data_IF_089148651625
#
_entry.id   IF_089148651625
#
_cell.length_a   1.000
_cell.length_b   1.000
_cell.length_c   1.000
_cell.angle_alpha   90.00
_cell.angle_beta   90.00
_cell.angle_gamma   90.00
#
_symmetry.space_group_name_H-M   'P 1'
#
loop_
_entity.id
_entity.type
_entity.pdbx_description
1 polymer ?
#
# COMPACT_ATOMS: atom_id res chain seq x y z
N UNK A 1 -44.72 4.78 11.21
CA UNK A 1 -44.14 3.62 10.31
C UNK A 1 -42.45 4.45 9.93
N UNK A 2 -41.04 4.40 10.63
CA UNK A 2 -40.10 4.91 10.05
C UNK A 2 -40.30 3.88 8.64
N UNK A 3 -39.89 4.72 7.36
CA UNK A 3 -40.02 4.47 6.05
C UNK A 3 -38.44 3.25 6.26
N UNK A 4 -38.11 2.35 6.57
CA UNK A 4 -37.11 1.19 6.10
C UNK A 4 -36.52 1.64 4.88
N UNK A 5 -35.39 2.70 4.37
CA UNK A 5 -34.28 2.80 3.30
C UNK A 5 -34.30 1.44 2.62
N UNK A 6 -34.93 1.41 1.25
CA UNK A 6 -34.22 0.34 0.08
C UNK A 6 -32.78 -0.21 0.66
N UNK A 7 -32.79 -1.65 0.94
CA UNK A 7 -30.93 -1.92 0.43
C UNK A 7 -30.18 -1.50 -0.55
N UNK A 8 -29.36 -0.45 -0.38
CA UNK A 8 -28.28 -0.19 -1.50
C UNK A 8 -27.83 -1.22 -2.17
N UNK A 9 -27.84 -1.37 -3.74
CA UNK A 9 -27.32 -1.78 -4.45
C UNK A 9 -25.41 -0.91 -4.63
N UNK A 10 -24.54 -2.06 -4.71
CA UNK A 10 -23.11 -1.41 -5.30
C UNK A 10 -23.38 -0.93 -6.66
N UNK A 11 -24.18 -0.59 -7.77
CA UNK A 11 -24.03 0.00 -8.56
C UNK A 11 -24.58 1.59 -8.35
N UNK A 12 -24.76 1.83 -7.18
CA UNK A 12 -24.99 2.96 -6.29
C UNK A 12 -24.06 4.01 -6.24
N UNK A 13 -22.95 3.01 -5.17
CA UNK A 13 -22.02 3.39 -5.01
C UNK A 13 -20.49 3.61 -6.51
N UNK A 14 -20.31 2.90 -7.25
CA UNK A 14 -20.20 2.45 -8.37
C UNK A 14 -20.15 3.92 -9.18
N UNK A 15 -21.45 4.60 -9.22
CA UNK A 15 -21.86 5.87 -9.62
C UNK A 15 -21.51 6.68 -9.29
N UNK A 16 -21.18 6.67 -7.75
CA UNK A 16 -20.38 8.20 -6.80
C UNK A 16 -19.10 7.76 -6.90
N UNK A 17 -18.41 6.86 -7.49
CA UNK A 17 -16.44 6.97 -7.72
C UNK A 17 -16.69 8.65 -8.10
N UNK A 18 -15.33 9.02 -6.86
CA UNK A 18 -14.37 10.26 -7.20
C UNK A 18 -15.53 11.60 -6.48
N UNK A 19 -16.74 10.96 -6.31
CA UNK A 19 -17.61 11.84 -5.36
C UNK A 19 -17.71 12.03 -4.25
N UNK A 20 -18.38 12.87 -3.61
CA UNK A 20 -18.15 13.62 -2.38
C UNK A 20 -19.06 12.44 -1.24
N UNK A 21 -18.25 11.50 -0.05
CA UNK A 21 -19.16 10.80 0.39
C UNK A 21 -20.69 11.13 1.85
N UNK A 22 -20.54 12.77 1.30
CA UNK A 22 -21.67 13.40 2.14
C UNK A 22 -22.88 13.50 0.87
N UNK A 23 -22.61 13.62 -0.70
CA UNK A 23 -23.65 13.28 -1.84
C UNK A 23 -24.98 11.87 -1.59
N UNK A 24 -24.36 10.47 -0.83
CA UNK A 24 -24.84 9.71 -0.39
C UNK A 24 -25.90 10.02 0.47
N UNK A 25 -27.48 9.49 0.30
CA UNK A 25 -28.09 9.88 1.30
C UNK A 25 -27.99 8.64 2.68
N UNK A 26 -27.30 9.61 4.16
CA UNK A 26 -27.22 9.31 5.12
C UNK A 26 -28.02 7.94 5.70
N UNK A 27 -29.14 7.97 5.62
CA UNK A 27 -30.12 6.57 5.72
C UNK A 27 -29.52 5.46 5.05
N UNK A 28 -28.83 5.51 3.99
CA UNK A 28 -28.46 4.06 2.90
C UNK A 28 -27.21 3.33 4.42
N UNK A 29 -26.61 4.41 4.68
CA UNK A 29 -25.29 3.68 5.51
C UNK A 29 -26.04 2.79 7.16
N UNK A 30 -27.63 3.21 7.05
CA UNK A 30 -27.69 2.47 8.41
C UNK A 30 -28.15 0.63 8.11
N UNK A 31 -27.78 0.38 6.96
CA UNK A 31 -27.60 -0.66 6.12
C UNK A 31 -25.99 -1.65 6.29
N UNK A 32 -25.03 -0.76 6.82
CA UNK A 32 -23.72 -0.92 6.95
C UNK A 32 -23.50 -1.06 8.24
N UNK A 33 -22.27 -2.23 8.56
CA UNK A 33 -21.91 -2.40 9.71
C UNK A 33 -21.10 -1.45 10.50
N UNK A 34 -21.59 -1.22 11.68
CA UNK A 34 -21.00 0.07 12.48
C UNK A 34 -20.34 1.17 11.63
N UNK A 35 -20.77 1.95 10.67
CA UNK A 35 -20.39 2.81 10.25
C UNK A 35 -19.40 3.45 10.25
N UNK A 36 -18.31 3.75 10.23
CA UNK A 36 -17.46 4.82 10.70
C UNK A 36 -17.06 5.83 9.52
N UNK A 37 -17.54 6.61 9.55
CA UNK A 37 -17.25 7.97 8.53
C UNK A 37 -16.19 8.74 9.26
N UNK A 38 -15.24 8.54 10.20
CA UNK A 38 -13.96 8.72 10.95
C UNK A 38 -12.62 8.19 10.01
N UNK A 39 -11.99 9.00 9.13
CA UNK A 39 -10.18 8.26 9.19
C UNK A 39 -9.93 8.21 10.16
N UNK A 40 -9.03 6.88 9.97
CA UNK A 40 -8.05 6.81 11.44
C UNK A 40 -7.28 7.13 11.24
N UNK A 41 -7.03 7.93 12.28
CA UNK A 41 -5.47 8.60 12.92
C UNK A 41 -4.23 8.64 12.32
N UNK A 42 -3.61 7.37 11.82
CA UNK A 42 -3.18 6.69 11.05
C UNK A 42 -3.19 6.48 9.85
N UNK A 43 -4.08 6.53 9.21
CA UNK A 43 -4.50 6.27 7.72
C UNK A 43 -5.60 6.92 7.16
N UNK A 44 -5.06 7.42 6.01
CA UNK A 44 -6.47 8.67 5.32
C UNK A 44 -7.37 7.87 4.74
N UNK A 45 -7.11 6.82 4.52
CA UNK A 45 -8.09 5.88 4.20
C UNK A 45 -9.30 4.78 4.81
N UNK A 46 -10.74 5.61 5.15
CA UNK A 46 -11.79 4.74 5.49
C UNK A 46 -12.08 3.86 5.02
N UNK A 47 -13.20 3.03 5.27
CA UNK A 47 -14.03 1.54 5.09
C UNK A 47 -15.33 1.73 5.28
N UNK A 48 -16.20 1.55 4.70
CA UNK A 48 -17.75 1.03 5.08
C UNK A 48 -18.04 -0.15 4.69
N UNK A 49 -18.22 -0.90 5.69
CA UNK A 49 -18.73 -2.40 5.48
C UNK A 49 -20.40 -2.76 5.44
N UNK A 50 -20.82 -3.30 3.91
CA UNK A 50 -22.00 -3.85 3.90
C UNK A 50 -21.83 -5.31 3.96
N UNK A 51 -21.20 -5.90 5.22
CA UNK A 51 -21.00 -7.71 5.11
C UNK A 51 -22.41 -8.11 4.67
N UNK A 52 -23.43 -7.99 5.34
CA UNK A 52 -24.64 -8.39 4.82
C UNK A 52 -25.12 -8.64 3.56
N UNK A 53 -24.61 -7.51 2.92
CA UNK A 53 -24.93 -7.44 1.55
C UNK A 53 -23.98 -7.53 0.32
N UNK A 54 -22.44 -8.19 1.22
CA UNK A 54 -21.89 -8.55 0.29
C UNK A 54 -20.71 -7.72 -0.36
N UNK A 55 -20.82 -6.10 0.15
CA UNK A 55 -20.01 -5.73 -0.46
C UNK A 55 -19.27 -4.47 0.54
N UNK A 56 -18.41 -3.78 0.08
CA UNK A 56 -17.23 -2.44 0.63
C UNK A 56 -17.14 -1.86 0.00
N UNK A 57 -16.63 -0.05 0.37
CA UNK A 57 -16.46 0.73 -0.23
C UNK A 57 -15.65 1.26 0.45
N UNK A 58 -14.43 1.88 0.37
CA UNK A 58 -13.52 2.55 0.74
C UNK A 58 -13.44 4.25 0.45
N UNK A 59 -13.15 4.90 1.20
CA UNK A 59 -13.48 6.55 0.81
C UNK A 59 -12.01 7.33 1.43
N UNK A 60 -11.46 8.55 0.95
CA UNK A 60 -10.45 9.15 1.62
C UNK A 60 -10.39 10.70 0.95
N UNK A 61 -10.16 11.43 2.24
CA UNK A 61 -9.50 13.11 1.66
C UNK A 61 -8.87 12.94 0.04
N UNK A 62 -9.63 13.98 -1.00
CA UNK A 62 -9.54 14.17 -2.17
C UNK A 62 -7.64 14.49 -2.75
N UNK A 63 -7.24 15.14 -1.80
CA UNK A 63 -5.83 15.53 -1.54
C UNK A 63 -5.22 14.67 -1.38
N UNK A 64 -5.43 13.70 -0.46
CA UNK A 64 -4.60 12.46 -0.53
C UNK A 64 -4.34 11.31 -1.70
N UNK A 65 -6.17 11.59 -2.10
CA UNK A 65 -6.07 10.57 -3.10
C UNK A 65 -5.51 10.71 -4.81
N UNK A 66 -5.54 12.68 -4.56
CA UNK A 66 -4.74 12.87 -6.15
C UNK A 66 -3.77 13.38 -5.52
N UNK A 67 -3.19 13.63 -4.50
CA UNK A 67 -1.88 14.09 -4.67
C UNK A 67 -1.82 15.57 -4.57
N UNK A 68 -2.80 16.21 -4.42
CA UNK A 68 -3.12 17.72 -4.72
C UNK A 68 -4.08 18.57 -3.35
N UNK A 69 -2.63 19.48 -3.12
CA UNK A 69 -2.68 20.40 -1.66
C UNK A 69 -3.95 21.32 -1.74
N UNK A 70 -4.41 21.80 -3.21
CA UNK A 70 -5.73 22.41 -3.54
C UNK A 70 -6.89 22.25 -3.54
N UNK A 71 -7.07 20.55 -2.70
CA UNK A 71 -8.31 20.09 -2.63
C UNK A 71 -8.39 19.79 -0.94
N UNK A 72 -7.45 20.58 -0.05
CA UNK A 72 -7.17 19.50 0.99
C UNK A 72 -9.09 21.12 2.23
N UNK A 73 -8.81 20.00 2.59
CA UNK A 73 -10.21 20.28 3.96
C UNK A 73 -11.19 19.71 3.07
N UNK A 74 -11.17 19.59 1.72
CA UNK A 74 -12.37 18.99 0.98
C UNK A 74 -13.22 17.55 1.66
N UNK A 75 -14.19 17.39 1.95
CA UNK A 75 -15.17 16.19 2.00
C UNK A 75 -14.45 14.76 1.45
N UNK A 76 -14.26 13.50 2.45
CA UNK A 76 -13.71 12.62 1.75
C UNK A 76 -14.65 11.89 0.36
N UNK A 77 -13.58 11.27 -0.37
CA UNK A 77 -14.60 10.87 -1.79
C UNK A 77 -14.47 9.12 -1.80
N UNK A 78 -15.29 8.92 -2.62
CA UNK A 78 -15.58 7.83 -2.59
C UNK A 78 -14.57 6.66 -3.47
N UNK A 79 -13.73 6.19 -3.26
CA UNK A 79 -12.08 5.97 -4.25
C UNK A 79 -12.79 4.16 -4.44
N UNK A 80 -13.07 3.54 -4.16
CA UNK A 80 -13.37 2.00 -4.73
C UNK A 80 -14.74 1.52 -3.99
N UNK A 81 -15.20 0.30 -4.54
CA UNK A 81 -16.09 -1.06 -4.28
C UNK A 81 -15.23 -1.75 -4.35
N UNK A 82 -15.69 -3.04 -3.18
CA UNK A 82 -15.26 -4.26 -3.69
C UNK A 82 -16.55 -5.15 -3.53
N UNK A 83 -17.04 -5.91 -4.36
CA UNK A 83 -17.86 -6.84 -4.37
C UNK A 83 -17.50 -8.37 -3.74
N UNK A 84 -17.90 -8.97 -3.05
CA UNK A 84 -17.45 -10.57 -2.41
C UNK A 84 -18.45 -11.43 -2.63
N UNK A 85 -17.72 -12.78 -3.64
CA UNK A 85 -18.25 -14.15 -3.61
C UNK A 85 -18.86 -14.84 -2.27
N UNK A 86 -18.81 -14.20 -1.38
CA UNK A 86 -18.61 -14.89 -0.10
C UNK A 86 -17.39 -14.84 0.17
N UNK A 87 -17.30 -14.23 1.95
CA UNK A 87 -15.41 -14.16 1.99
C UNK A 87 -15.77 -14.64 3.79
N UNK A 88 -15.21 -15.66 3.70
CA UNK A 88 -15.30 -16.38 5.15
C UNK A 88 -13.89 -15.45 6.54
N UNK A 89 -12.78 -14.21 5.79
CA UNK A 89 -12.03 -13.96 6.21
C UNK A 89 -12.86 -12.76 7.06
N UNK A 90 -13.80 -12.27 6.38
CA UNK A 90 -14.03 -11.04 7.01
C UNK A 90 -15.70 -10.46 7.33
N UNK A 91 -16.00 -11.89 6.85
CA UNK A 91 -17.43 -12.29 6.87
C UNK A 91 -18.85 -11.70 5.84
N UNK A 92 -18.11 -11.22 5.08
CA UNK A 92 -19.08 -10.94 4.20
C UNK A 92 -19.94 -11.49 3.41
N UNK A 93 -21.49 -11.65 2.86
CA UNK A 93 -21.78 -12.28 2.19
C UNK A 93 -21.69 -12.18 0.97
N UNK A 94 -22.55 -13.25 0.08
CA UNK A 94 -22.09 -12.96 -1.02
C UNK A 94 -23.02 -12.09 -1.79
N UNK A 95 -22.36 -11.27 -2.89
CA UNK A 95 -23.36 -10.33 -3.37
C UNK A 95 -23.77 -10.64 -4.53
N UNK A 96 -25.54 -10.24 -3.88
CA UNK A 96 -26.29 -11.42 -5.18
C UNK A 96 -27.02 -10.01 -6.32
N UNK A 97 -26.66 -8.89 -6.16
CA UNK A 97 -26.85 -8.49 -7.77
C UNK A 97 -26.21 -8.58 -8.82
N UNK A 98 -26.11 -7.70 -9.74
CA UNK A 98 -26.12 -7.32 -11.22
C UNK A 98 -24.51 -6.99 -11.06
N UNK A 99 -23.22 -7.34 -11.02
CA UNK A 99 -21.83 -7.48 -10.66
C UNK A 99 -21.57 -6.50 -11.80
N UNK A 100 -20.61 -5.58 -12.00
CA UNK A 100 -20.00 -4.61 -13.26
C UNK A 100 -19.38 -5.54 -14.25
N UNK A 101 -19.11 -4.94 -15.32
CA UNK A 101 -18.97 -5.29 -16.43
C UNK A 101 -19.11 -6.62 -17.27
N UNK A 102 -20.55 -6.76 -16.53
CA UNK A 102 -21.02 -8.68 -16.64
C UNK A 102 -20.59 -9.46 -16.20
N UNK A 103 -19.59 -9.42 -15.79
CA UNK A 103 -19.07 -10.64 -14.89
C UNK A 103 -19.69 -11.45 -14.07
N UNK A 104 -19.56 -12.28 -13.83
CA UNK A 104 -19.58 -13.16 -12.93
C UNK A 104 -19.12 -14.22 -12.17
N UNK A 105 -19.48 -14.34 -10.72
CA UNK A 105 -18.28 -14.76 -9.73
C UNK A 105 -17.67 -15.94 -9.76
N UNK A 106 -18.48 -17.25 -10.88
CA UNK A 106 -18.02 -18.39 -11.80
C UNK A 106 -17.43 -18.05 -12.95
N UNK A 107 -17.18 -16.73 -13.17
CA UNK A 107 -15.89 -16.58 -14.26
C UNK A 107 -15.07 -17.20 -14.33
N UNK A 108 -14.50 -18.16 -14.81
CA UNK A 108 -12.46 -18.26 -14.56
C UNK A 108 -11.91 -17.29 -15.68
N UNK A 109 -10.38 -17.12 -15.43
CA UNK A 109 -9.51 -16.63 -16.24
C UNK A 109 -10.34 -16.03 -17.54
N UNK A 110 -10.08 -17.14 -18.32
CA UNK A 110 -10.01 -16.96 -20.02
C UNK A 110 -11.89 -16.56 -20.17
N UNK A 111 -12.91 -16.31 -19.23
CA UNK A 111 -13.80 -15.44 -19.19
C UNK A 111 -13.85 -14.56 -19.03
N UNK A 112 -13.44 -13.57 -17.77
CA UNK A 112 -12.70 -11.96 -17.33
C UNK A 112 -12.32 -11.95 -18.48
N UNK A 113 -11.01 -12.33 -19.39
CA UNK A 113 -10.58 -11.86 -20.45
C UNK A 113 -11.26 -12.10 -21.79
N UNK A 114 -12.42 -12.76 -21.89
CA UNK A 114 -13.09 -12.67 -23.34
C UNK A 114 -13.98 -11.35 -22.78
N UNK A 115 -13.73 -10.93 -21.44
CA UNK A 115 -15.22 -9.92 -21.37
C UNK A 115 -14.55 -8.19 -21.27
N UNK A 116 -12.82 -8.58 -20.75
CA UNK A 116 -12.77 -7.36 -20.09
C UNK A 116 -11.18 -6.94 -21.57
N UNK A 117 -10.94 -7.97 -22.19
CA UNK A 117 -9.89 -7.92 -22.92
C UNK A 117 -8.28 -8.57 -22.26
N UNK A 118 -7.56 -8.28 -22.41
CA UNK A 118 -6.13 -8.78 -22.20
C UNK A 118 -5.54 -7.79 -20.46
N UNK A 119 -5.27 -8.35 -19.60
CA UNK A 119 -5.24 -7.66 -18.18
C UNK A 119 -4.11 -6.60 -18.60
N UNK A 120 -4.22 -5.11 -17.83
CA UNK A 120 -2.95 -4.73 -17.90
C UNK A 120 -2.00 -4.77 -16.94
N UNK A 121 -2.44 -5.83 -15.60
CA UNK A 121 -1.39 -6.52 -15.15
C UNK A 121 -1.60 -7.59 -14.56
N UNK A 122 -0.59 -8.51 -14.43
CA UNK A 122 -1.36 -9.70 -13.11
C UNK A 122 -0.45 -9.50 -11.76
N UNK A 123 -0.95 -9.93 -11.01
CA UNK A 123 0.38 -10.01 -9.47
C UNK A 123 0.96 -11.36 -9.44
N UNK A 124 2.35 -10.93 -9.89
CA UNK A 124 3.32 -12.01 -10.25
C UNK A 124 4.03 -12.79 -9.35
N UNK A 125 3.86 -12.67 -8.03
CA UNK A 125 5.06 -13.39 -7.08
C UNK A 125 4.60 -13.48 -5.83
N UNK A 126 3.27 -13.92 -5.96
CA UNK A 126 2.82 -14.66 -4.43
C UNK A 126 1.79 -15.94 -4.66
N UNK A 127 1.83 -16.77 -4.58
CA UNK A 127 0.98 -17.77 -4.51
C UNK A 127 0.67 -18.06 -3.22
N UNK A 128 -1.11 -18.26 -3.24
CA UNK A 128 -2.31 -18.86 -4.09
C UNK A 128 -2.59 -17.49 -4.71
N UNK A 129 -1.99 -16.55 -4.58
CA UNK A 129 -3.09 -15.24 -4.39
C UNK A 129 -2.59 -14.78 -6.14
N UNK A 130 -4.13 -14.87 -7.07
CA UNK A 130 -4.01 -14.46 -8.48
C UNK A 130 -5.22 -13.48 -8.60
N UNK A 131 -4.19 -12.28 -8.52
CA UNK A 131 -4.83 -11.16 -8.56
C UNK A 131 -4.14 -10.27 -10.27
N UNK A 132 -5.64 -10.02 -11.32
CA UNK A 132 -5.80 -9.06 -12.44
C UNK A 132 -6.51 -8.24 -12.39
N UNK A 133 -5.65 -6.94 -12.83
CA UNK A 133 -6.03 -5.68 -13.18
C UNK A 133 -6.19 -4.95 -14.55
N UNK A 134 -7.06 -4.27 -15.06
CA UNK A 134 -7.43 -4.15 -16.35
C UNK A 134 -7.70 -2.22 -16.27
N UNK A 135 -6.56 -1.77 -17.04
CA UNK A 135 -7.27 0.07 -16.65
C UNK A 135 -7.89 0.50 -17.40
N UNK A 136 -9.25 0.91 -17.32
CA UNK A 136 -10.13 1.82 -17.92
C UNK A 136 -10.34 3.17 -18.14
N UNK A 137 -10.88 4.07 -18.68
CA UNK A 137 -10.42 5.52 -19.04
C UNK A 137 -10.85 6.36 -17.61
N UNK A 138 -11.70 6.06 -16.68
CA UNK A 138 -12.01 6.58 -15.39
C UNK A 138 -11.76 5.66 -14.19
N UNK A 139 -11.61 4.45 -14.29
CA UNK A 139 -11.48 3.46 -13.49
C UNK A 139 -11.00 2.21 -14.09
N UNK A 140 -10.06 1.55 -12.78
CA UNK A 140 -9.62 0.23 -12.57
C UNK A 140 -10.14 -0.63 -12.24
N UNK A 141 -10.17 -1.62 -12.57
CA UNK A 141 -11.18 -2.97 -12.42
C UNK A 141 -9.85 -4.35 -11.69
N UNK A 142 -10.20 -4.78 -10.89
CA UNK A 142 -8.92 -5.73 -9.80
C UNK A 142 -10.08 -6.81 -9.14
N UNK A 143 -9.26 -8.13 -10.27
CA UNK A 143 -10.11 -9.32 -9.73
C UNK A 143 -9.22 -10.07 -9.15
N UNK A 144 -9.76 -10.71 -7.94
CA UNK A 144 -9.04 -11.86 -6.88
C UNK A 144 -9.72 -13.25 -7.47
N UNK A 145 -8.52 -14.16 -8.11
CA UNK A 145 -9.20 -15.16 -8.38
C UNK A 145 -9.50 -16.19 -6.59
N UNK A 146 -10.50 -17.14 -6.77
CA UNK A 146 -10.65 -18.47 -6.18
C UNK A 146 -9.32 -19.38 -6.32
N UNK A 147 -9.08 -20.31 -5.83
CA UNK A 147 -7.76 -20.73 -5.63
C UNK A 147 -8.07 -21.62 -7.24
N UNK A 148 -7.20 -22.11 -7.92
CA UNK A 148 -7.31 -22.68 -8.96
C UNK A 148 -7.73 -22.08 -10.20
N UNK A 149 -8.30 -20.43 -10.07
CA UNK A 149 -8.40 -19.60 -11.06
C UNK A 149 -10.22 -20.34 -11.91
N UNK A 150 -10.80 -21.01 -11.13
CA UNK A 150 -12.00 -21.66 -11.57
C UNK A 150 -13.37 -20.62 -11.42
N UNK A 151 -13.12 -19.36 -10.36
CA UNK A 151 -14.01 -18.56 -10.04
C UNK A 151 -13.11 -17.64 -9.92
N UNK A 152 -14.34 -15.93 -9.43
CA UNK A 152 -13.89 -14.71 -8.92
C UNK A 152 -14.32 -14.65 -7.31
N UNK A 153 -13.35 -14.29 -6.70
CA UNK A 153 -13.26 -14.38 -5.41
C UNK A 153 -13.80 -12.87 -4.67
N UNK A 154 -13.41 -11.91 -5.32
CA UNK A 154 -13.18 -10.46 -5.33
C UNK A 154 -13.18 -9.98 -6.52
N UNK A 155 -14.36 -8.55 -6.61
CA UNK A 155 -14.14 -8.13 -7.95
C UNK A 155 -13.75 -6.15 -6.79
N UNK A 156 -13.12 -6.04 -7.42
CA UNK A 156 -13.35 -4.41 -6.66
C UNK A 156 -13.05 -3.28 -8.16
N UNK A 157 -13.56 -2.46 -7.82
CA UNK A 157 -13.67 -0.97 -8.62
C UNK A 157 -13.35 0.06 -8.05
N UNK A 158 -12.23 0.83 -8.50
CA UNK A 158 -11.86 2.01 -8.05
C UNK A 158 -11.73 2.74 -9.36
N UNK A 159 -11.18 4.44 -8.54
CA UNK A 159 -11.56 5.48 -8.88
C UNK A 159 -10.05 5.55 -10.06
N UNK A 160 -9.64 5.94 -10.93
CA UNK A 160 -8.18 5.97 -11.66
C UNK A 160 -8.11 7.72 -11.39
N UNK A 161 -6.44 7.84 -11.38
CA UNK A 161 -6.10 8.76 -10.46
C UNK A 161 -5.56 9.44 -11.08
N UNK A 162 -5.81 11.36 -10.88
CA UNK A 162 -4.87 12.08 -12.01
C UNK A 162 -4.07 12.45 -11.51
N UNK A 163 -3.05 13.13 -12.33
CA UNK A 163 -1.56 13.32 -12.55
C UNK A 163 -1.45 14.20 -10.99
N UNK A 164 -0.76 13.91 -10.10
CA UNK A 164 -0.09 14.26 -8.77
C UNK A 164 -0.23 15.95 -9.71
N UNK A 165 -0.55 17.04 -8.44
CA UNK A 165 -0.02 18.11 -8.85
C UNK A 165 0.88 18.96 -7.61
N UNK A 166 2.14 19.69 -7.95
CA UNK A 166 3.23 20.03 -7.58
C UNK A 166 2.37 20.57 -6.17
N UNK A 167 2.92 20.25 -5.09
CA UNK A 167 2.48 20.96 -3.99
C UNK A 167 2.85 22.26 -4.04
N UNK A 168 1.81 23.54 -3.58
CA UNK A 168 1.96 24.98 -3.30
C UNK A 168 2.48 25.22 -1.91
N UNK A 169 3.32 24.29 -0.95
CA UNK A 169 4.01 24.84 0.21
C UNK A 169 5.12 24.46 -0.19
N UNK A 170 5.86 25.39 0.90
CA UNK A 170 7.02 25.76 0.60
C UNK A 170 8.30 24.59 0.48
N UNK A 171 8.83 24.32 -0.71
CA UNK A 171 9.83 22.93 0.07
C UNK A 171 10.68 23.26 0.81
N UNK A 172 10.21 22.27 1.94
CA UNK A 172 12.06 22.02 2.41
C UNK A 172 12.75 21.01 1.88
N UNK A 173 14.09 21.07 2.01
CA UNK A 173 15.24 20.21 1.82
C UNK A 173 15.08 18.48 2.55
N UNK A 174 14.46 18.15 1.74
CA UNK A 174 14.50 16.51 2.83
C UNK A 174 15.82 15.71 2.03
N UNK A 175 16.51 14.69 3.38
CA UNK A 175 17.31 13.86 2.58
C UNK A 175 17.05 12.48 1.99
N UNK A 176 17.43 13.38 0.89
CA UNK A 176 16.73 12.53 -0.18
C UNK A 176 18.01 10.85 -0.29
N UNK A 177 17.78 9.96 -1.21
CA UNK A 177 18.30 8.90 -1.23
C UNK A 177 19.84 9.03 -1.55
N UNK A 178 19.98 9.89 -2.38
CA UNK A 178 21.64 10.30 -2.29
C UNK A 178 22.49 10.98 -1.49
N UNK A 179 21.52 11.89 -0.56
CA UNK A 179 21.91 12.29 0.52
C UNK A 179 22.27 11.29 1.21
N UNK A 180 21.28 10.59 1.70
CA UNK A 180 21.53 9.37 2.86
C UNK A 180 22.51 8.32 2.53
N UNK A 181 22.95 8.01 1.09
CA UNK A 181 23.94 7.59 1.02
C UNK A 181 25.01 8.03 1.05
N UNK A 182 25.70 8.96 0.60
CA UNK A 182 26.69 9.35 1.45
C UNK A 182 26.92 9.90 2.89
N UNK A 183 25.98 9.57 3.81
CA UNK A 183 25.94 9.38 5.11
C UNK A 183 25.69 8.24 6.08
N UNK A 184 25.59 7.44 4.88
CA UNK A 184 25.51 6.06 5.15
C UNK A 184 26.67 5.54 6.22
N UNK A 185 26.34 4.98 7.64
CA UNK A 185 27.93 4.95 8.70
C UNK A 185 28.44 5.74 8.97
N UNK A 186 27.72 7.30 9.51
CA UNK A 186 28.47 8.16 9.83
C UNK A 186 27.36 8.45 11.13
N UNK A 187 28.13 8.85 12.06
CA UNK A 187 27.87 9.47 13.25
C UNK A 187 26.80 10.52 13.10
N UNK A 188 25.68 10.88 14.08
CA UNK A 188 24.43 11.34 14.26
C UNK A 188 24.91 12.77 14.15
N UNK A 189 25.68 13.05 14.75
CA UNK A 189 26.26 14.45 14.77
C UNK A 189 26.65 15.14 12.80
N UNK A 190 27.88 14.14 12.71
CA UNK A 190 28.11 14.32 11.58
C UNK A 190 27.00 14.27 10.37
N UNK A 191 25.81 13.76 10.40
CA UNK A 191 24.82 13.73 9.56
C UNK A 191 23.67 14.89 10.23
N UNK A 192 23.63 15.63 11.30
CA UNK A 192 22.94 16.43 11.48
C UNK A 192 23.53 17.90 11.13
N UNK A 193 25.15 17.19 10.52
CA UNK A 193 25.81 18.60 10.53
C UNK A 193 25.35 19.33 8.72
N UNK A 194 24.71 18.10 7.54
CA UNK A 194 24.68 18.20 6.65
C UNK A 194 23.19 19.00 6.04
N UNK A 195 23.44 20.14 5.28
CA UNK A 195 22.03 20.38 4.74
C UNK A 195 20.68 20.27 4.50
N UNK A 196 20.51 18.86 4.23
CA UNK A 196 19.74 18.06 3.75
C UNK A 196 18.80 16.95 5.20
N UNK A 197 18.91 17.28 6.33
CA UNK A 197 18.92 16.60 7.38
C UNK A 197 18.58 17.95 8.57
N UNK A 198 19.08 19.16 8.04
CA UNK A 198 18.14 20.60 8.68
C UNK A 198 16.93 20.91 9.22
N UNK A 199 16.95 21.24 10.19
CA UNK A 199 15.48 20.79 10.69
C UNK A 199 14.88 19.32 11.63
N UNK A 200 15.59 18.80 11.39
CA UNK A 200 15.72 16.92 12.10
C UNK A 200 16.55 16.99 13.40
N UNK A 201 15.58 16.54 14.44
CA UNK A 201 16.34 16.70 16.16
C UNK A 201 16.86 15.96 15.89
N UNK A 202 18.21 15.84 16.21
CA UNK A 202 19.60 14.21 16.54
C UNK A 202 19.68 14.37 17.80
N UNK A 203 18.93 15.71 19.22
CA UNK A 203 19.56 15.50 20.27
C UNK A 203 18.94 14.38 20.93
N UNK A 204 18.43 13.56 20.93
CA UNK A 204 18.03 12.15 21.24
C UNK A 204 18.64 10.87 20.82
N UNK A 205 19.42 10.93 19.87
CA UNK A 205 20.46 10.04 19.29
C UNK A 205 21.24 9.63 20.82
N UNK A 206 21.64 7.98 21.14
CA UNK A 206 22.40 8.14 21.59
C UNK A 206 24.01 8.53 21.53
N UNK A 207 25.08 9.23 22.30
CA UNK A 207 26.23 8.91 21.84
C UNK A 207 27.21 8.14 22.22
N UNK A 208 26.55 7.13 23.14
CA UNK A 208 27.06 5.91 22.97
C UNK A 208 26.66 4.24 22.07
N UNK A 209 27.26 3.73 22.11
CA UNK A 209 26.93 2.33 21.56
C UNK A 209 25.36 1.58 22.11
N UNK A 210 24.48 1.78 21.72
CA UNK A 210 23.10 0.71 21.63
C UNK A 210 23.28 -0.63 21.97
N UNK A 211 22.85 -1.22 22.88
CA UNK A 211 23.01 -2.56 23.10
C UNK A 211 22.03 -4.07 21.66
N UNK A 212 20.88 -3.53 21.62
CA UNK A 212 20.05 -4.43 21.16
C UNK A 212 18.79 -3.67 20.03
N UNK A 213 18.82 -2.46 20.10
CA UNK A 213 17.63 -1.88 19.30
C UNK A 213 18.31 -1.00 18.24
N UNK A 214 17.81 -0.64 17.14
CA UNK A 214 18.23 1.15 16.09
C UNK A 214 17.20 1.97 17.12
N UNK A 215 17.85 3.08 16.98
CA UNK A 215 17.25 4.59 17.31
C UNK A 215 16.40 5.14 16.02
N UNK A 216 15.64 5.16 16.36
CA UNK A 216 14.13 5.88 15.30
C UNK A 216 14.04 7.55 15.54
N UNK A 217 14.12 8.12 14.72
CA UNK A 217 13.93 9.58 14.86
C UNK A 217 12.66 9.53 13.93
N UNK A 218 11.61 10.23 14.81
CA UNK A 218 10.33 10.38 13.86
C UNK A 218 10.23 11.54 13.08
N UNK A 219 10.74 11.85 11.89
CA UNK A 219 10.76 13.14 11.26
C UNK A 219 9.63 13.06 10.07
N UNK A 220 8.60 12.45 10.25
CA UNK A 220 7.42 12.15 9.29
C UNK A 220 6.39 13.82 9.09
N UNK A 221 6.40 14.41 10.31
CA UNK A 221 5.45 15.40 10.47
C UNK A 221 6.18 16.89 9.53
N UNK A 222 7.29 16.54 9.19
CA UNK A 222 7.88 17.37 8.65
C UNK A 222 8.63 17.35 7.15
N UNK A 223 9.20 16.39 7.12
CA UNK A 223 9.97 15.78 6.49
C UNK A 223 9.31 14.30 5.52
N UNK A 224 8.43 14.11 5.69
CA UNK A 224 7.76 12.27 5.41
C UNK A 224 9.01 11.30 5.57
N UNK A 225 9.91 11.24 6.49
CA UNK A 225 11.09 10.12 6.64
C UNK A 225 11.11 10.22 7.89
N UNK A 226 11.68 8.69 8.45
CA UNK A 226 12.05 7.79 9.78
C UNK A 226 13.64 7.53 9.27
N UNK A 227 14.41 8.10 10.24
CA UNK A 227 15.63 7.68 10.08
C UNK A 227 16.01 6.94 11.06
N UNK A 228 16.93 6.04 10.98
CA UNK A 228 17.69 4.55 11.71
C UNK A 228 19.24 4.99 12.06
N UNK A 229 19.30 4.59 13.17
CA UNK A 229 20.80 4.32 14.04
C UNK A 229 21.13 3.13 14.79
N UNK A 230 22.27 2.88 14.09
CA UNK A 230 22.28 1.75 14.82
C UNK A 230 23.93 1.55 15.71
N UNK A 231 24.00 0.54 16.33
CA UNK A 231 25.46 0.71 16.82
C UNK A 231 26.62 0.03 16.18
N UNK A 232 27.58 1.23 15.20
CA UNK A 232 28.72 0.50 14.63
C UNK A 232 29.13 -0.31 15.18
N UNK A 233 29.84 -1.45 13.45
CA UNK A 233 30.33 -2.84 13.65
C UNK A 233 31.35 -2.97 15.07
N UNK A 234 32.25 -1.70 15.49
CA UNK A 234 32.85 -1.58 16.15
C UNK A 234 32.70 -1.50 17.61
N UNK A 235 31.22 -1.02 17.32
CA UNK A 235 30.73 -0.72 18.56
C UNK A 235 31.44 0.54 19.20
N UNK A 236 31.69 1.61 18.93
CA UNK A 236 32.02 2.78 19.36
C UNK A 236 31.27 3.94 19.28
N UNK A 237 30.10 3.89 18.34
CA UNK A 237 29.16 5.02 17.94
C UNK A 237 28.16 4.44 17.72
N UNK A 238 26.73 5.44 17.51
CA UNK A 238 25.54 5.20 16.43
C UNK A 238 25.94 5.54 15.43
N UNK A 239 25.47 4.86 14.20
CA UNK A 239 25.75 5.42 12.81
C UNK A 239 24.00 5.17 12.03
N UNK A 240 24.19 6.03 11.12
CA UNK A 240 23.27 6.19 10.17
C UNK A 240 22.86 4.81 9.78
N UNK A 241 21.82 3.98 9.45
CA UNK A 241 21.66 2.52 9.31
C UNK A 241 20.55 2.78 8.13
N UNK A 242 19.74 3.65 8.33
CA UNK A 242 18.68 3.22 7.31
C UNK A 242 17.96 4.25 7.38
N UNK A 243 16.75 4.58 6.41
CA UNK A 243 15.97 5.53 6.25
C UNK A 243 14.61 4.71 6.04
N UNK A 244 13.31 5.56 6.16
CA UNK A 244 11.77 5.21 5.76
C UNK A 244 11.61 6.22 5.27
N UNK A 245 10.98 6.13 4.07
CA UNK A 245 9.93 7.05 3.25
C UNK A 245 8.58 6.75 3.56
N UNK A 246 8.07 7.88 3.56
CA UNK A 246 6.69 7.62 3.69
C UNK A 246 5.84 8.41 2.91
N UNK A 247 4.69 7.47 2.30
CA UNK A 247 3.40 8.55 1.66
C UNK A 247 2.71 9.46 1.87
N UNK A 248 2.78 11.09 1.70
CA UNK A 248 2.14 11.98 2.32
C UNK A 248 0.43 11.02 2.64
N UNK A 249 0.07 11.72 4.09
CA UNK A 249 -0.71 11.44 4.82
C UNK A 249 -1.25 9.94 5.44
N UNK A 250 -0.14 9.12 4.88
CA UNK A 250 0.17 7.76 5.83
C UNK A 250 0.95 8.37 6.98
N UNK A 251 0.89 7.57 8.39
CA UNK A 251 1.10 7.71 9.62
C UNK A 251 1.45 8.69 9.88
N UNK A 252 0.40 10.32 9.79
CA UNK A 252 0.47 11.25 9.83
C UNK A 252 1.64 12.20 9.31
N UNK A 253 2.59 11.33 8.00
CA UNK A 253 3.39 11.65 7.48
C UNK A 253 2.96 13.07 6.24
N UNK A 254 3.59 14.20 6.67
CA UNK A 254 3.58 14.95 5.40
C UNK A 254 3.73 14.99 4.01
N UNK A 255 4.44 13.82 3.72
CA UNK A 255 5.14 13.29 2.76
C UNK A 255 6.51 13.63 2.39
N UNK A 256 7.54 12.59 1.49
CA UNK A 256 8.33 12.92 1.12
C UNK A 256 8.28 12.82 -0.23
N UNK A 257 8.82 14.06 -0.69
CA UNK A 257 8.82 14.39 -2.36
C UNK A 257 10.14 14.63 -3.20
N UNK A 258 11.50 14.25 -2.24
CA UNK A 258 12.75 14.21 -2.73
C UNK A 258 13.09 13.53 -3.83
N UNK A 259 14.10 12.78 -4.12
CA UNK A 259 14.57 11.55 -4.90
C UNK A 259 14.51 10.20 -3.91
N UNK A 260 14.02 9.94 -4.70
CA UNK A 260 13.50 8.03 -3.65
C UNK A 260 14.90 7.05 -4.84
N UNK A 261 14.81 5.62 -3.96
CA UNK A 261 15.48 4.95 -4.34
C UNK A 261 15.24 4.13 -5.90
N UNK A 262 16.03 4.16 -6.76
CA UNK A 262 16.16 3.75 -8.07
C UNK A 262 15.13 4.52 -8.92
N UNK A 263 14.50 5.61 -9.01
CA UNK A 263 13.55 6.49 -9.46
C UNK A 263 12.39 6.14 -9.12
N UNK A 264 12.26 5.23 -8.16
CA UNK A 264 10.55 4.51 -7.64
C UNK A 264 9.98 6.43 -7.75
N UNK A 265 8.49 6.04 -7.31
CA UNK A 265 7.82 6.94 -6.44
C UNK A 265 6.29 6.63 -6.07
N UNK A 266 5.81 7.36 -5.12
CA UNK A 266 4.39 6.61 -4.37
C UNK A 266 3.60 6.14 -4.92
N UNK A 267 3.08 7.66 -6.11
CA UNK A 267 2.44 6.68 -7.32
C UNK A 267 2.78 5.70 -8.05
N UNK A 268 3.87 5.07 -7.93
CA UNK A 268 3.72 3.65 -8.77
C UNK A 268 3.23 2.60 -8.49
N UNK A 269 2.59 1.76 -9.29
CA UNK A 269 2.30 0.43 -9.01
C UNK A 269 3.00 -0.57 -9.20
N UNK A 270 2.75 -1.59 -8.36
CA UNK A 270 3.67 -2.99 -7.80
C UNK A 270 4.60 -3.34 -9.13
N UNK A 271 4.10 -3.55 -10.49
CA UNK A 271 5.03 -3.98 -11.57
C UNK A 271 5.98 -2.82 -11.97
N UNK A 272 5.62 -1.13 -11.72
CA UNK A 272 6.42 -0.19 -12.06
C UNK A 272 7.64 -0.09 -11.49
N UNK A 273 7.08 -0.77 -10.49
CA UNK A 273 8.64 -0.88 -9.00
C UNK A 273 9.86 -1.92 -9.76
N UNK A 274 9.21 -2.93 -10.05
CA UNK A 274 10.01 -4.44 -11.07
C UNK A 274 11.28 -3.90 -11.66
N UNK A 275 10.15 -3.03 -12.82
CA UNK A 275 10.75 -2.52 -13.54
C UNK A 275 12.01 -1.78 -13.91
N UNK A 276 11.61 -0.31 -12.78
CA UNK A 276 12.61 0.13 -12.03
C UNK A 276 13.89 -0.02 -11.37
N UNK A 277 13.71 -0.79 -10.59
CA UNK A 277 14.54 -1.42 -9.88
C UNK A 277 15.70 -2.08 -11.02
N UNK A 278 14.90 -3.08 -11.66
CA UNK A 278 15.52 -3.89 -12.92
C UNK A 278 16.60 -5.03 -12.30
N UNK A 279 15.40 -5.74 -11.36
CA UNK A 279 16.06 -7.22 -10.97
C UNK A 279 14.32 -7.45 -10.51
N UNK A 280 14.24 -9.02 -10.17
CA UNK A 280 13.17 -9.56 -9.44
C UNK A 280 13.42 -9.45 -7.98
N UNK A 281 12.66 -9.24 -6.83
CA UNK A 281 12.80 -8.97 -5.44
C UNK A 281 12.84 -10.05 -5.04
N UNK A 282 13.85 -9.94 -4.22
CA UNK A 282 14.67 -11.53 -3.61
C UNK A 282 13.38 -12.54 -2.64
N UNK A 283 12.45 -11.52 -1.75
CA UNK A 283 11.39 -11.80 -1.39
C UNK A 283 10.25 -10.87 -1.17
N UNK A 284 9.32 -11.42 -0.54
CA UNK A 284 8.17 -10.40 -0.50
C UNK A 284 6.74 -10.94 0.09
N UNK A 285 5.89 -10.55 0.70
CA UNK A 285 4.40 -10.93 0.89
C UNK A 285 3.39 -9.92 0.61
N UNK A 286 2.40 -10.20 0.43
CA UNK A 286 1.06 -9.52 -0.11
C UNK A 286 0.01 -10.25 0.32
N UNK A 287 -1.48 -9.48 0.23
CA UNK A 287 -2.59 -10.31 1.00
C UNK A 287 -3.80 -9.12 -0.06
N UNK A 288 -4.76 -9.08 -0.02
CA UNK A 288 -6.05 -8.22 -0.46
C UNK A 288 -5.96 -6.86 -0.37
N UNK A 289 -5.43 -6.45 1.03
CA UNK A 289 -4.83 -4.79 1.26
C UNK A 289 -4.20 -4.61 1.00
N UNK A 290 -2.47 -5.01 1.32
CA UNK A 290 -1.33 -4.66 1.19
C UNK A 290 -0.51 -5.67 1.04
N UNK A 291 0.64 -5.32 0.35
CA UNK A 291 1.94 -5.73 0.41
C UNK A 291 3.53 -5.49 0.75
N UNK A 292 4.51 -6.35 0.06
CA UNK A 292 5.66 -5.53 0.00
C UNK A 292 6.67 -6.54 -0.74
N UNK A 293 7.60 -5.68 -1.42
CA UNK A 293 8.85 -6.84 -2.20
C UNK A 293 9.94 -6.06 -1.64
N UNK A 294 10.90 -6.96 -1.81
CA UNK A 294 12.08 -6.97 -1.19
C UNK A 294 13.57 -7.30 -1.95
N UNK A 295 14.26 -5.99 -2.09
CA UNK A 295 15.91 -6.43 -2.58
C UNK A 295 16.69 -6.34 -1.66
N UNK A 296 18.10 -7.74 -1.98
CA UNK A 296 18.91 -7.07 -1.29
C UNK A 296 20.16 -6.92 -2.64
N UNK A 297 20.29 -5.27 -2.91
CA UNK A 297 20.89 -4.55 -3.76
C UNK A 297 22.22 -4.53 -3.29
N UNK A 298 23.43 -4.40 -4.23
CA UNK A 298 24.58 -4.18 -3.54
C UNK A 298 24.94 -3.34 -3.00
N UNK A 299 24.10 -1.97 -2.87
CA UNK A 299 24.67 -0.76 -1.99
C UNK A 299 23.84 -0.30 -1.29
N UNK A 300 22.56 -1.27 -1.01
CA UNK A 300 21.49 -1.51 0.70
C UNK A 300 20.38 -1.98 0.18
N UNK A 301 19.67 -2.51 1.23
CA UNK A 301 18.62 -3.28 1.15
C UNK A 301 17.24 -2.48 0.84
N UNK A 302 16.23 -3.07 -0.14
CA UNK A 302 15.28 -1.81 -0.41
C UNK A 302 14.13 -2.67 0.01
N UNK A 303 12.83 -2.42 0.46
CA UNK A 303 12.14 -2.84 0.95
C UNK A 303 11.07 -1.77 0.53
N UNK A 304 9.82 -2.19 -0.49
CA UNK A 304 8.97 -1.66 -1.27
C UNK A 304 7.67 -1.71 -0.43
N UNK A 305 6.90 -1.05 0.34
CA UNK A 305 5.27 -1.56 0.77
C UNK A 305 4.56 -0.85 -0.10
N UNK A 306 3.68 -1.71 -0.77
CA UNK A 306 2.05 -0.75 -1.44
C UNK A 306 1.07 -1.50 -0.77
N UNK A 307 -0.12 -0.60 -1.49
CA UNK A 307 -1.41 -0.89 -1.62
C UNK A 307 -2.21 -1.82 -2.30
N UNK A 308 -2.45 -3.03 -2.11
CA UNK A 308 -3.07 -3.94 -3.09
C UNK A 308 -4.11 -3.10 -3.60
N UNK A 309 -5.32 -2.70 -2.76
CA UNK A 309 -6.04 -1.64 -2.95
C UNK A 309 -6.19 -0.27 -3.93
N UNK A 310 -4.97 0.55 -3.39
CA UNK A 310 -5.00 1.41 -4.34
C UNK A 310 -4.06 1.47 -5.51
N UNK A 311 -3.19 0.14 -5.16
CA UNK A 311 -2.26 -0.31 -6.41
C UNK A 311 -1.30 0.68 -6.37
N UNK A 312 -0.18 1.47 -5.27
CA UNK A 312 0.41 2.11 -4.89
C UNK A 312 1.18 1.80 -3.77
N UNK A 313 2.54 2.56 -4.05
CA UNK A 313 3.86 2.78 -3.31
C UNK A 313 3.20 3.31 -2.03
N UNK A 314 2.86 2.62 -0.34
CA UNK A 314 3.28 3.29 0.95
C UNK A 314 4.33 3.99 1.38
N UNK A 315 5.31 3.12 1.75
CA UNK A 315 6.31 3.56 2.37
C UNK A 315 7.62 2.31 1.67
N UNK A 316 8.89 3.22 1.91
CA UNK A 316 10.05 2.89 1.29
C UNK A 316 10.77 2.13 1.99
N UNK A 317 11.43 1.32 2.23
CA UNK A 317 12.56 1.27 3.58
C UNK A 317 13.69 1.11 2.94
N UNK A 318 14.99 1.35 3.00
CA UNK A 318 16.27 1.61 2.71
C UNK A 318 17.44 1.24 4.42
N UNK A 319 18.20 0.41 4.07
CA UNK A 319 18.95 -0.05 4.83
C UNK A 319 20.43 -0.06 4.23
N UNK A 320 21.35 -0.13 5.38
CA UNK A 320 22.91 -0.15 4.82
C UNK A 320 22.99 -1.42 5.11
N UNK A 321 24.27 -2.56 4.50
CA UNK A 321 24.56 -3.70 5.07
C UNK A 321 25.47 -3.30 6.18
N UNK A 322 25.47 -3.98 7.55
CA UNK A 322 24.94 -4.99 7.73
C UNK A 322 23.22 -4.53 8.31
N UNK A 323 23.07 -3.74 8.41
CA UNK A 323 22.29 -3.44 9.58
C UNK A 323 20.82 -3.38 9.51
N UNK A 324 20.34 -4.63 9.24
CA UNK A 324 18.84 -5.11 9.04
C UNK A 324 18.91 -6.56 9.05
N UNK A 325 18.01 -7.33 10.00
CA UNK A 325 17.69 -8.68 10.13
C UNK A 325 17.97 -9.85 8.92
N UNK A 326 18.61 -10.61 9.28
CA UNK A 326 18.69 -11.75 7.88
C UNK A 326 17.36 -12.17 8.02
N UNK A 327 16.72 -12.26 8.50
CA UNK A 327 14.94 -12.84 8.64
C UNK A 327 13.95 -12.56 7.72
N UNK A 328 14.84 -10.90 7.48
CA UNK A 328 13.60 -10.15 6.62
C UNK A 328 13.85 -11.02 4.86
N UNK A 329 15.16 -11.76 4.64
CA UNK A 329 15.54 -12.24 3.33
C UNK A 329 14.99 -13.71 3.30
N UNK A 330 14.85 -14.32 4.64
CA UNK A 330 13.93 -15.49 4.99
C UNK A 330 12.65 -15.67 4.88
N UNK A 331 11.66 -14.21 4.11
CA UNK A 331 10.21 -14.52 4.20
C UNK A 331 9.64 -14.88 3.46
N UNK A 332 8.67 -15.70 2.66
CA UNK A 332 8.09 -16.87 1.81
C UNK A 332 8.76 -15.79 0.40
N UNK A 333 9.51 -17.31 0.09
CA UNK A 333 10.05 -16.84 -1.39
C UNK A 333 9.17 -16.57 -2.62
N UNK A 334 9.17 -15.50 -3.34
CA UNK A 334 8.37 -15.01 -4.17
C UNK A 334 8.42 -16.05 -5.16
N UNK A 335 7.42 -16.49 -6.36
CA UNK A 335 7.17 -17.78 -7.63
C UNK A 335 7.66 -16.42 -8.35
N UNK A 336 8.69 -17.60 -9.20
CA UNK A 336 9.24 -16.94 -10.39
C UNK A 336 8.14 -16.72 -11.40
N UNK A 337 8.35 -16.05 -12.51
CA UNK A 337 7.13 -16.33 -13.37
C UNK A 337 6.94 -17.36 -14.46
N UNK A 338 8.10 -17.99 -14.45
CA UNK A 338 8.49 -19.05 -15.07
C UNK A 338 9.05 -20.03 -14.58
N UNK A 339 8.53 -20.33 -13.52
CA UNK A 339 8.72 -21.62 -12.40
C UNK A 339 7.08 -22.18 -12.09
N UNK A 340 7.46 -23.48 -12.31
CA UNK A 340 5.73 -24.37 -12.42
C UNK A 340 6.07 -24.64 -10.97
N UNK A 341 4.86 -23.65 -10.25
CA UNK A 341 4.63 -23.59 -8.74
C UNK A 341 4.83 -24.66 -8.24
N UNK A 342 6.01 -24.80 -7.11
CA UNK A 342 6.29 -25.49 -5.66
C UNK A 342 4.96 -25.44 -4.94
N UNK A 343 4.98 -27.48 -4.97
CA UNK A 343 3.83 -27.74 -4.44
C UNK A 343 4.15 -27.48 -2.75
N UNK A 344 3.48 -26.56 -2.59
CA UNK A 344 3.59 -26.29 -0.88
C UNK A 344 2.86 -27.58 -0.17
N UNK A 345 3.55 -28.58 0.09
CA UNK A 345 2.88 -29.79 0.82
C UNK A 345 2.40 -29.50 2.30
N UNK A 346 1.22 -29.20 2.55
CA UNK A 346 0.92 -29.08 4.13
C UNK A 346 1.16 -30.37 4.98
N UNK A 347 2.34 -30.50 5.60
CA UNK A 347 2.53 -31.95 6.41
C UNK A 347 1.51 -31.88 7.59
N UNK A 348 0.34 -32.96 7.29
CA UNK A 348 -0.31 -33.13 8.34
C UNK A 348 0.65 -33.58 9.67
N UNK A 349 0.56 -32.50 10.87
CA UNK A 349 0.53 -32.73 12.33
C UNK A 349 -1.26 -33.02 12.57
N UNK A 350 -1.49 -34.08 12.63
CA UNK A 350 -2.26 -34.45 13.52
C UNK A 350 -1.26 -34.62 14.87
N UNK A 351 -2.03 -34.49 16.36
CA UNK A 351 -1.83 -34.35 17.35
C UNK A 351 -1.44 -36.01 17.98
N UNK A 352 -0.58 -36.94 18.63
CA UNK A 352 -1.29 -37.97 19.08
C UNK A 352 -1.32 -37.91 20.91
#
# INVERSE_FOLDING_TARGET
MMNVPVPPDANLFLSHLGKQLNTIDPLIFSHADDPDFTVPDHSPLGAILFRSLGFSLSFCPPDFYHMNDALAGQHPIITNVQLYSGDENFGHARYCHALPLEMDFNDNREAVLKKLGPSAWRFPFLPPFTLERWDLSDRWVLVAYSENLKGISIIQVGLSQNKPKATVLPKILQPDMRCVQAMFGRSAPAVASEPCFKGIDFSEVPDGPMCDDSFEIDALPTHGAEIYFDAAADGHANVLSGIRYIRKGIYWSSGFEGELPKGIRFEDRPEAIVAKVGSYPVTGVANCLSGYYLWNLPEFLLQVSFSTMEQRVNRIFVAMHPYYPPALLDSPMLGQPDDPSPQVSFGDSSPK
#
